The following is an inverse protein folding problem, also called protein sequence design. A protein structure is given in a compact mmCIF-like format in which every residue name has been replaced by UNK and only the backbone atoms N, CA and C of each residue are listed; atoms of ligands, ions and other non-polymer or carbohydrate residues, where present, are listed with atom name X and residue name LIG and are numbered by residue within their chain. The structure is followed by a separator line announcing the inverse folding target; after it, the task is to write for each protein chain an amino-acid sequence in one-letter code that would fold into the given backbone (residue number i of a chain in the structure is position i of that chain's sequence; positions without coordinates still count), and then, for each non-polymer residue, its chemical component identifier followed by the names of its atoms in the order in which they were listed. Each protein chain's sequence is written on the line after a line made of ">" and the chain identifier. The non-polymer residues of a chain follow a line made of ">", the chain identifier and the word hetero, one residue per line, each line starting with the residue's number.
data_IF_814295185575
#
_entry.id   IF_814295185575
#
_cell.length_a   1.000
_cell.length_b   1.000
_cell.length_c   1.000
_cell.angle_alpha   90.00
_cell.angle_beta   90.00
_cell.angle_gamma   90.00
#
_symmetry.space_group_name_H-M   'P 1'
#
loop_
_entity.id
_entity.type
_entity.pdbx_description
1 polymer ?
#
# COMPACT_ATOMS: atom_id res chain seq x y z
N UNK A 1 -16.71 -1.24 -11.44
CA UNK A 1 -17.63 -0.76 -9.98
C UNK A 1 -16.47 -0.43 -9.22
N UNK A 2 -16.11 0.69 -8.79
CA UNK A 2 -14.93 1.26 -8.08
C UNK A 2 -15.61 2.35 -6.81
N UNK A 3 -15.21 1.97 -5.61
CA UNK A 3 -15.29 2.83 -4.68
C UNK A 3 -14.36 3.93 -4.89
N UNK A 4 -14.60 5.10 -4.13
CA UNK A 4 -13.86 6.04 -4.11
C UNK A 4 -13.67 6.08 -2.44
N UNK A 5 -12.77 7.23 -2.04
CA UNK A 5 -11.99 7.16 -0.13
C UNK A 5 -13.49 7.79 0.10
N UNK A 6 -14.05 8.52 -0.07
CA UNK A 6 -15.41 8.96 1.01
C UNK A 6 -16.49 7.91 0.33
N UNK A 7 -16.81 7.14 -0.32
CA UNK A 7 -17.11 5.80 -0.02
C UNK A 7 -16.80 4.58 0.42
N UNK A 8 -15.63 4.44 0.59
CA UNK A 8 -14.74 4.03 1.43
C UNK A 8 -14.86 4.17 3.18
N UNK A 9 -14.90 5.68 3.35
CA UNK A 9 -15.37 5.62 4.89
C UNK A 9 -16.57 5.51 5.13
N UNK A 10 -17.62 5.91 4.10
CA UNK A 10 -19.04 5.82 4.81
C UNK A 10 -19.22 4.11 5.26
N UNK A 11 -19.12 2.82 3.94
CA UNK A 11 -19.00 2.10 4.60
C UNK A 11 -18.26 0.93 5.56
N UNK A 12 -17.08 1.98 6.11
CA UNK A 12 -16.33 1.71 7.36
C UNK A 12 -16.85 2.25 8.47
N UNK A 13 -17.25 2.88 8.27
CA UNK A 13 -18.46 3.80 9.38
C UNK A 13 -19.55 2.76 9.94
N UNK A 14 -20.54 2.47 8.66
CA UNK A 14 -21.38 1.76 9.00
C UNK A 14 -21.27 0.31 9.56
N UNK A 15 -20.36 -0.33 9.11
CA UNK A 15 -19.66 -1.22 9.24
C UNK A 15 -19.34 -1.63 10.54
N UNK A 16 -18.57 -0.32 11.22
CA UNK A 16 -17.92 -0.09 12.45
C UNK A 16 -18.54 0.35 13.84
N UNK A 17 -19.22 0.75 12.91
CA UNK A 17 -20.21 1.66 14.10
C UNK A 17 -20.06 2.98 14.63
N UNK A 18 -19.25 3.66 13.68
CA UNK A 18 -18.59 5.00 13.70
C UNK A 18 -19.28 5.70 13.07
N UNK A 19 -18.88 7.25 13.43
CA UNK A 19 -19.36 8.42 12.72
C UNK A 19 -18.49 8.26 11.54
N UNK A 20 -18.92 8.60 10.33
CA UNK A 20 -17.92 9.10 9.10
C UNK A 20 -16.69 10.00 9.31
N UNK A 21 -16.50 10.24 10.29
CA UNK A 21 -15.80 11.86 10.66
C UNK A 21 -14.51 10.44 11.72
N UNK A 22 -15.25 9.94 12.90
CA UNK A 22 -14.64 9.53 13.16
C UNK A 22 -13.52 8.24 12.50
N UNK A 23 -14.72 7.82 11.32
CA UNK A 23 -14.07 6.73 10.14
C UNK A 23 -12.80 7.06 9.42
N UNK A 24 -13.40 8.50 9.35
CA UNK A 24 -12.15 9.16 7.99
C UNK A 24 -10.63 9.78 8.52
N UNK A 25 -10.90 9.69 9.95
CA UNK A 25 -9.67 9.80 11.06
C UNK A 25 -8.90 8.80 10.94
N UNK A 26 -9.62 6.97 11.55
CA UNK A 26 -9.18 6.00 11.25
C UNK A 26 -8.54 5.53 10.14
N UNK A 27 -9.04 5.66 9.35
CA UNK A 27 -8.35 5.44 7.97
C UNK A 27 -7.27 6.30 7.41
N UNK A 28 -7.46 7.60 7.84
CA UNK A 28 -6.01 8.31 7.67
C UNK A 28 -4.84 8.11 8.66
N UNK A 29 -5.14 7.49 9.73
CA UNK A 29 -4.41 6.99 10.57
C UNK A 29 -3.70 5.76 10.56
N UNK A 30 -4.85 5.32 9.69
CA UNK A 30 -3.90 3.64 9.39
C UNK A 30 -2.91 3.74 7.80
N UNK A 31 -3.22 4.44 7.00
CA UNK A 31 -2.49 4.56 6.25
C UNK A 31 -0.96 5.52 6.35
N UNK A 32 -1.76 6.82 7.57
CA UNK A 32 0.04 7.00 7.85
C UNK A 32 0.97 6.31 8.51
N UNK A 33 0.41 5.45 9.38
CA UNK A 33 1.13 4.67 10.38
C UNK A 33 2.00 3.51 9.35
N UNK A 34 0.75 3.05 8.55
CA UNK A 34 1.78 1.86 7.23
C UNK A 34 2.45 2.61 6.38
N UNK A 35 2.11 4.11 5.92
CA UNK A 35 3.51 4.70 5.37
C UNK A 35 4.52 4.51 6.26
N UNK A 36 4.63 4.91 7.40
CA UNK A 36 5.66 5.77 8.25
C UNK A 36 6.75 3.96 8.64
N UNK A 37 5.68 2.61 8.90
CA UNK A 37 6.44 1.90 8.67
C UNK A 37 7.08 1.56 7.94
N UNK A 38 6.81 1.46 6.35
CA UNK A 38 7.50 0.85 5.15
C UNK A 38 8.37 1.99 4.66
N UNK A 39 8.58 3.22 5.78
CA UNK A 39 9.69 3.81 5.23
C UNK A 39 10.62 4.09 5.92
N UNK A 40 10.62 3.04 7.23
CA UNK A 40 11.78 2.21 8.13
C UNK A 40 12.13 0.94 7.74
N UNK A 41 11.57 0.14 5.91
CA UNK A 41 11.92 -0.54 5.58
C UNK A 41 11.37 -1.58 6.15
N UNK A 42 10.18 -1.16 7.13
CA UNK A 42 9.75 -2.34 7.69
C UNK A 42 8.50 -2.87 7.06
N UNK A 43 7.49 -3.91 7.76
CA UNK A 43 6.39 -4.35 6.80
C UNK A 43 5.12 -4.48 7.62
N UNK A 44 4.22 -4.64 7.41
CA UNK A 44 3.03 -4.43 8.19
C UNK A 44 1.94 -5.90 7.82
N UNK A 45 1.92 -6.55 8.67
CA UNK A 45 1.72 -7.92 8.84
C UNK A 45 -0.06 -7.61 9.12
N UNK A 46 -1.47 -7.63 8.43
CA UNK A 46 -2.48 -8.18 8.73
C UNK A 46 -2.85 -9.64 8.54
N UNK A 47 -3.11 -10.12 9.80
CA UNK A 47 -3.47 -11.80 9.50
C UNK A 47 -4.92 -11.56 9.26
N UNK A 48 -5.14 -12.42 7.75
CA UNK A 48 -6.47 -12.85 7.50
C UNK A 48 -7.11 -12.00 6.25
N UNK A 49 -6.34 -10.60 6.02
CA UNK A 49 -5.98 -9.63 4.76
C UNK A 49 -4.38 -9.63 3.64
N UNK A 50 -3.80 -9.29 4.68
CA UNK A 50 -2.76 -8.79 3.67
C UNK A 50 -1.42 -8.60 4.62
N UNK A 51 -0.25 -8.45 3.37
CA UNK A 51 0.93 -8.09 4.30
C UNK A 51 1.31 -6.62 3.01
N UNK A 52 1.76 -5.58 3.44
CA UNK A 52 2.39 -4.08 3.20
C UNK A 52 3.63 -4.80 3.57
N UNK A 53 4.33 -3.83 2.39
CA UNK A 53 5.90 -4.49 2.85
C UNK A 53 6.73 -3.49 1.48
N UNK A 54 7.76 -3.40 1.69
CA UNK A 54 8.93 -2.26 0.36
C UNK A 54 9.26 -3.07 -0.15
N UNK A 55 9.42 -2.83 -1.50
CA UNK A 55 10.31 -3.40 -2.23
C UNK A 55 11.31 -2.54 -2.54
N UNK A 56 12.29 -2.80 -2.77
CA UNK A 56 13.72 -2.12 -2.82
C UNK A 56 14.52 -2.57 -3.86
N UNK A 57 14.94 -1.71 -4.66
CA UNK A 57 15.49 -1.90 -6.06
C UNK A 57 16.86 -1.23 -6.25
N UNK A 58 17.68 -2.12 -5.84
CA UNK A 58 19.18 -1.32 -5.87
C UNK A 58 19.54 -0.50 -7.10
N UNK A 59 20.82 0.55 -6.65
CA UNK A 59 21.13 1.49 -7.93
C UNK A 59 21.95 0.66 -8.85
N UNK A 60 21.37 0.77 -10.14
CA UNK A 60 21.86 0.45 -11.38
C UNK A 60 22.08 1.14 -12.57
N UNK A 61 23.04 0.74 -13.37
CA UNK A 61 23.42 1.20 -14.23
C UNK A 61 22.31 0.82 -15.58
N UNK A 62 22.20 1.94 -16.31
CA UNK A 62 21.21 1.74 -17.59
C UNK A 62 21.89 2.51 -18.72
N UNK A 63 20.97 2.89 -19.80
CA UNK A 63 21.21 3.61 -21.12
C UNK A 63 20.25 4.19 -21.51
N UNK A 64 20.51 5.44 -21.75
CA UNK A 64 19.49 6.46 -22.57
C UNK A 64 19.17 5.83 -23.69
N UNK A 65 18.05 5.59 -23.76
CA UNK A 65 17.51 4.78 -25.12
C UNK A 65 17.95 5.98 -26.23
N UNK A 66 17.82 7.25 -26.03
CA UNK A 66 18.01 8.49 -27.05
C UNK A 66 19.58 9.01 -27.28
N UNK A 67 20.31 8.94 -26.25
CA UNK A 67 21.87 9.12 -26.72
C UNK A 67 22.79 7.93 -26.28
N UNK A 68 22.52 7.07 -26.04
CA UNK A 68 23.08 5.62 -26.05
C UNK A 68 24.52 5.66 -24.55
N UNK A 69 24.28 6.83 -24.17
CA UNK A 69 25.17 7.00 -22.84
C UNK A 69 24.30 6.17 -21.66
N UNK A 70 25.58 5.85 -20.80
CA UNK A 70 25.32 5.18 -19.82
C UNK A 70 24.42 6.26 -18.39
N UNK A 71 23.64 5.17 -17.76
CA UNK A 71 23.12 6.58 -16.81
C UNK A 71 22.58 5.52 -15.63
N UNK A 72 23.09 6.58 -14.76
CA UNK A 72 22.53 5.62 -12.94
C UNK A 72 21.34 5.98 -12.62
N UNK A 73 20.71 4.58 -12.40
CA UNK A 73 19.62 4.71 -12.44
C UNK A 73 19.35 4.60 -10.59
N UNK A 74 19.42 5.39 -9.57
CA UNK A 74 19.49 5.37 -8.03
C UNK A 74 18.26 4.68 -7.83
N UNK A 75 18.84 3.66 -7.05
CA UNK A 75 18.16 2.83 -5.92
C UNK A 75 16.76 3.67 -5.53
N UNK A 76 15.52 3.06 -5.33
CA UNK A 76 14.05 3.44 -4.99
C UNK A 76 13.77 2.09 -4.08
N UNK A 77 12.45 2.88 -3.66
CA UNK A 77 11.65 2.02 -2.77
C UNK A 77 10.07 2.38 -3.25
N UNK A 78 9.56 0.79 -3.06
CA UNK A 78 8.33 1.27 -3.90
C UNK A 78 7.62 0.12 -2.66
N UNK A 79 6.37 0.73 -2.59
CA UNK A 79 5.32 -0.17 -1.18
C UNK A 79 4.70 -1.06 -2.46
N UNK A 80 4.23 -2.36 -1.73
CA UNK A 80 3.97 -3.80 -2.22
C UNK A 80 2.95 -4.25 -1.37
N UNK A 81 2.07 -4.63 -1.83
CA UNK A 81 1.02 -5.47 -0.97
C UNK A 81 0.95 -6.64 -1.31
N UNK A 82 1.17 -7.70 -0.78
CA UNK A 82 0.66 -9.11 -0.66
C UNK A 82 -0.62 -9.60 -0.26
N UNK A 83 -1.41 -9.95 -0.79
CA UNK A 83 -2.99 -10.45 -1.00
C UNK A 83 -2.43 -11.85 -0.06
N UNK A 84 -3.44 -11.80 1.40
CA UNK A 84 -3.40 -12.80 2.43
C UNK A 84 -3.92 -13.95 1.77
N UNK A 85 -3.42 -15.31 2.23
CA UNK A 85 -4.88 -16.66 1.47
C UNK A 85 -6.21 -16.66 1.97
N UNK A 86 -6.61 -15.91 3.01
CA UNK A 86 -8.14 -15.44 3.46
C UNK A 86 -8.53 -14.69 2.41
N UNK A 87 -7.85 -13.42 1.94
CA UNK A 87 -8.59 -12.35 1.22
C UNK A 87 -8.88 -12.94 -0.44
N UNK A 88 -7.82 -13.66 -0.55
CA UNK A 88 -7.77 -14.53 -1.89
C UNK A 88 -9.02 -15.43 -1.92
N UNK A 89 -8.87 -16.46 -1.27
CA UNK A 89 -10.41 -17.28 -1.35
C UNK A 89 -11.38 -16.60 -1.08
N UNK A 90 -11.53 -15.60 -0.26
CA UNK A 90 -12.75 -15.05 -0.16
C UNK A 90 -13.24 -14.26 -1.74
N UNK A 91 -12.44 -13.93 -2.78
CA UNK A 91 -12.35 -13.32 -3.84
C UNK A 91 -12.34 -14.69 -4.94
N UNK A 92 -12.12 -15.64 -4.44
CA UNK A 92 -12.84 -17.32 -4.97
C UNK A 92 -13.17 -17.74 -4.85
N UNK A 93 -14.11 -17.28 -4.50
CA UNK A 93 -15.34 -18.50 -3.44
C UNK A 93 -16.55 -18.85 -4.35
#
# INVERSE_FOLDING_TARGET
>A
FNMNKTELVAAMADQAGLSKKDAEKALKAFTDVVAEELKKDGKVQLVGFGTFEVSSRAAREGRNPQSGKPMKIAASKAPKFKAGKALKDMLNA
#
